data_IF_605546078620
#
_entry.id   IF_605546078620
#
_cell.length_a   1.000
_cell.length_b   1.000
_cell.length_c   1.000
_cell.angle_alpha   90.00
_cell.angle_beta   90.00
_cell.angle_gamma   90.00
#
_symmetry.space_group_name_H-M   'P 1'
#
loop_
_entity.id
_entity.type
_entity.pdbx_description
1 polymer ?
#
# COMPACT_ATOMS: atom_id res chain seq x y z
N UNK A 1 8.64 26.02 7.70
CA UNK A 1 8.28 24.03 6.89
C UNK A 1 8.22 24.41 5.18
N UNK A 2 9.18 23.28 4.77
CA UNK A 2 9.62 23.21 2.94
C UNK A 2 8.35 22.24 2.57
N UNK A 3 7.45 22.48 1.47
CA UNK A 3 6.83 21.68 1.27
C UNK A 3 7.90 20.35 0.42
N UNK A 4 6.88 19.19 0.51
CA UNK A 4 7.00 17.77 -0.34
C UNK A 4 6.47 18.63 -1.62
N UNK A 5 7.55 17.58 -2.60
CA UNK A 5 6.99 18.13 -4.18
C UNK A 5 6.65 16.82 -4.42
N UNK A 6 5.14 16.76 -4.61
CA UNK A 6 4.02 16.02 -5.24
C UNK A 6 5.06 15.01 -6.37
N UNK A 7 5.76 15.43 -7.35
CA UNK A 7 6.25 14.77 -8.23
C UNK A 7 7.31 13.72 -7.91
N UNK A 8 7.74 13.59 -6.46
CA UNK A 8 8.70 13.00 -6.02
C UNK A 8 8.37 11.57 -4.98
N UNK A 9 6.62 11.61 -5.29
CA UNK A 9 6.01 10.92 -4.26
C UNK A 9 5.46 9.69 -5.55
N UNK A 10 5.32 8.55 -4.92
CA UNK A 10 4.58 7.51 -5.75
C UNK A 10 3.66 7.09 -4.85
N UNK A 11 2.58 6.75 -5.00
CA UNK A 11 1.20 5.81 -4.59
C UNK A 11 1.02 4.46 -5.06
N UNK A 12 1.39 3.18 -4.07
CA UNK A 12 1.30 2.02 -4.28
C UNK A 12 0.01 1.30 -3.79
N UNK A 13 -1.24 1.25 -4.56
CA UNK A 13 -2.24 0.33 -3.19
C UNK A 13 -2.00 -0.98 -3.75
N UNK A 14 -1.71 -1.73 -2.44
CA UNK A 14 -1.59 -3.43 -1.85
C UNK A 14 -3.17 -3.99 -1.62
N UNK A 15 -4.25 -3.43 -1.51
CA UNK A 15 -5.33 -3.99 -0.63
C UNK A 15 -5.20 -4.51 0.36
N UNK A 16 -5.35 -5.54 0.46
CA UNK A 16 -5.51 -6.55 1.19
C UNK A 16 -4.07 -7.81 1.28
N UNK A 17 -3.24 -7.65 0.24
CA UNK A 17 -2.30 -8.67 0.02
C UNK A 17 -1.45 -8.55 1.01
N UNK A 18 -1.21 -7.50 2.08
CA UNK A 18 0.03 -7.54 2.65
C UNK A 18 -0.66 -6.88 4.27
N UNK A 19 -1.22 -8.06 5.11
CA UNK A 19 -1.39 -8.06 5.78
C UNK A 19 -0.63 -7.19 7.52
N UNK A 20 -0.37 -6.98 8.05
CA UNK A 20 -0.04 -7.00 9.35
C UNK A 20 -0.62 -7.68 10.96
N UNK A 21 -2.27 -7.40 10.39
CA UNK A 21 -2.72 -8.66 11.25
C UNK A 21 -3.89 -9.15 10.53
N UNK A 22 -4.40 -10.64 11.27
CA UNK A 22 -5.58 -10.92 11.06
C UNK A 22 -6.76 -10.22 10.09
N UNK A 23 -6.89 -10.51 9.40
CA UNK A 23 -8.08 -9.84 8.41
C UNK A 23 -9.67 -10.43 8.63
N UNK A 24 -9.85 -11.29 9.67
CA UNK A 24 -11.13 -11.55 9.97
C UNK A 24 -11.35 -11.27 11.35
N UNK A 25 -11.24 -10.34 12.23
CA UNK A 25 -11.24 -9.33 13.00
C UNK A 25 -11.61 -7.85 12.29
N UNK A 26 -12.43 -7.22 13.10
CA UNK A 26 -12.50 -5.65 13.09
C UNK A 26 -11.23 -5.20 13.44
N UNK A 27 -10.88 -5.59 14.50
CA UNK A 27 -9.25 -4.70 15.41
C UNK A 27 -8.45 -5.12 13.95
N UNK A 28 -8.33 -6.32 13.29
CA UNK A 28 -7.30 -6.36 12.60
C UNK A 28 -7.03 -5.51 11.59
N UNK A 29 -8.58 -6.04 10.67
CA UNK A 29 -8.90 -4.65 9.69
C UNK A 29 -8.64 -3.17 9.87
N UNK A 30 -8.94 -2.87 11.01
CA UNK A 30 -8.60 -1.29 11.56
C UNK A 30 -6.71 -1.30 11.53
N UNK A 31 -6.52 -2.09 11.98
CA UNK A 31 -4.67 -2.46 11.97
C UNK A 31 -3.97 -2.06 10.74
N UNK A 32 -4.94 -3.20 9.89
CA UNK A 32 -4.42 -2.81 8.65
C UNK A 32 -5.09 -1.98 7.58
N UNK A 33 -5.71 -0.90 8.04
CA UNK A 33 -5.97 0.80 7.31
C UNK A 33 -4.63 1.51 7.77
N UNK A 34 -3.65 1.27 7.04
CA UNK A 34 -2.29 1.69 6.75
C UNK A 34 -1.42 2.30 5.63
N UNK A 35 -1.08 3.40 6.17
CA UNK A 35 0.68 4.30 4.66
C UNK A 35 1.69 4.30 5.75
N UNK A 36 2.85 3.49 4.86
CA UNK A 36 3.96 3.18 4.83
C UNK A 36 4.55 3.98 3.88
N UNK A 37 5.22 4.93 4.11
CA UNK A 37 6.49 5.83 3.76
C UNK A 37 8.05 5.28 3.70
N UNK A 38 8.26 4.43 2.47
CA UNK A 38 9.82 4.10 2.35
C UNK A 38 10.59 5.23 1.23
N UNK A 39 11.44 5.57 1.64
CA UNK A 39 12.18 6.33 0.98
C UNK A 39 13.12 5.28 0.15
N UNK A 40 13.08 5.74 -1.34
CA UNK A 40 13.70 5.74 -2.53
C UNK A 40 15.23 6.10 -2.71
N UNK A 41 16.11 5.29 -2.98
CA UNK A 41 17.58 5.84 -3.79
C UNK A 41 17.33 6.23 -4.68
N UNK A 42 17.16 5.48 -5.36
CA UNK A 42 16.98 6.07 -6.90
C UNK A 42 15.30 5.81 -7.63
N UNK A 43 14.72 6.91 -7.34
CA UNK A 43 13.53 7.34 -8.87
C UNK A 43 13.51 6.65 -10.19
N UNK A 44 13.85 4.99 -9.94
CA UNK A 44 13.09 4.38 -11.23
C UNK A 44 11.47 4.93 -11.14
N UNK A 45 11.03 5.34 -12.06
CA UNK A 45 9.61 5.80 -12.22
C UNK A 45 8.64 4.18 -12.55
N UNK A 46 8.20 3.98 -11.09
CA UNK A 46 7.40 2.57 -11.30
C UNK A 46 5.96 2.68 -12.27
N UNK A 47 6.26 2.42 -13.70
CA UNK A 47 5.35 1.88 -14.42
C UNK A 47 3.71 1.32 -14.20
N UNK A 48 3.25 1.33 -13.71
CA UNK A 48 1.82 0.66 -13.69
C UNK A 48 1.92 -0.40 -12.60
N UNK A 49 1.71 0.13 -11.57
CA UNK A 49 2.18 -1.83 -10.54
C UNK A 49 0.37 -2.10 -10.16
N UNK A 50 -0.56 -1.72 -11.47
CA UNK A 50 -1.63 -2.11 -11.49
C UNK A 50 -2.38 -3.14 -10.59
N UNK A 51 -2.05 -3.99 -9.85
CA UNK A 51 -2.07 -4.87 -8.66
C UNK A 51 -4.01 -5.46 -8.97
N UNK A 52 -3.94 -6.58 -10.33
CA UNK A 52 -5.51 -7.23 -10.62
C UNK A 52 -5.43 -7.42 -9.03
N UNK A 53 -6.75 -7.14 -8.75
CA UNK A 53 -7.22 -7.78 -7.50
C UNK A 53 -7.56 -9.47 -7.70
N UNK A 54 -6.51 -10.36 -7.34
CA UNK A 54 -7.05 -11.71 -7.49
C UNK A 54 -7.78 -12.02 -6.12
N UNK A 55 -9.37 -11.81 -6.55
CA UNK A 55 -10.47 -12.29 -5.38
C UNK A 55 -10.00 -13.53 -4.90
N UNK A 56 -9.41 -13.51 -3.62
CA UNK A 56 -9.57 -14.20 -2.77
C UNK A 56 -10.47 -14.99 -2.60
N UNK A 57 -10.86 -16.29 -2.88
CA UNK A 57 -12.09 -17.16 -2.93
C UNK A 57 -12.45 -17.29 -1.49
N UNK A 58 -13.36 -16.53 -0.82
CA UNK A 58 -13.82 -17.11 0.49
C UNK A 58 -14.56 -18.56 -0.17
N UNK A 59 -13.69 -19.52 0.33
CA UNK A 59 -14.44 -20.92 0.94
C UNK A 59 -14.28 -20.97 2.29
#
# INVERSE_FOLDING_TARGET
>A
SEKVKMKTLTSIGYGETTPIEDNKTEEGREANRRIEFRLMKTVTPVKDLSIKAEEASNE
#
